data_IF_381682222959
#
_entry.id   IF_381682222959
#
_cell.length_a   1.000
_cell.length_b   1.000
_cell.length_c   1.000
_cell.angle_alpha   90.00
_cell.angle_beta   90.00
_cell.angle_gamma   90.00
#
_symmetry.space_group_name_H-M   'P 1'
#
loop_
_entity.id
_entity.type
_entity.pdbx_description
1 polymer ?
#
# COMPACT_ATOMS: atom_id res chain seq x y z
N UNK A 1 16.37 27.60 -12.88
CA UNK A 1 14.92 27.75 -13.84
C UNK A 1 14.52 26.31 -14.17
N UNK A 2 14.00 26.20 -13.66
CA UNK A 2 13.78 24.36 -13.37
C UNK A 2 11.97 24.05 -14.03
N UNK A 3 11.83 24.34 -15.21
CA UNK A 3 10.20 24.23 -15.51
C UNK A 3 10.05 22.64 -15.82
N UNK A 4 10.41 21.47 -15.15
CA UNK A 4 9.77 20.40 -15.87
C UNK A 4 9.82 19.56 -14.84
N UNK A 5 9.94 19.42 -13.02
CA UNK A 5 9.43 19.27 -12.34
C UNK A 5 8.15 19.13 -11.76
N UNK A 6 7.61 20.69 -11.94
CA UNK A 6 6.38 21.49 -11.65
C UNK A 6 5.11 20.70 -12.61
N UNK A 7 5.58 20.22 -14.02
CA UNK A 7 4.69 19.51 -14.40
C UNK A 7 4.03 18.53 -14.07
N UNK A 8 5.31 17.27 -14.24
CA UNK A 8 5.04 15.81 -13.81
C UNK A 8 4.39 15.72 -12.16
N UNK A 9 4.85 16.67 -11.13
CA UNK A 9 4.08 16.53 -9.99
C UNK A 9 2.58 16.97 -10.03
N UNK A 10 2.42 18.08 -10.70
CA UNK A 10 0.97 18.88 -11.14
C UNK A 10 0.37 17.87 -11.93
N UNK A 11 0.85 16.82 -12.72
CA UNK A 11 -0.06 15.41 -13.69
C UNK A 11 0.04 14.75 -12.32
N UNK A 12 0.86 13.94 -11.54
CA UNK A 12 0.88 13.44 -10.83
C UNK A 12 -0.64 13.75 -9.88
N UNK A 13 -0.46 14.68 -8.86
CA UNK A 13 -1.14 15.31 -8.02
C UNK A 13 -2.94 15.25 -8.87
N UNK A 14 -2.83 15.52 -9.80
CA UNK A 14 -4.30 15.94 -10.80
C UNK A 14 -4.71 14.57 -10.76
N UNK A 15 -3.72 13.69 -11.80
CA UNK A 15 -4.26 11.79 -11.42
C UNK A 15 -4.44 11.17 -10.08
N UNK A 16 -4.16 11.56 -9.15
CA UNK A 16 -4.43 11.36 -7.79
C UNK A 16 -5.91 11.34 -7.13
N UNK A 17 -5.84 13.16 -7.38
CA UNK A 17 -7.19 13.98 -6.92
C UNK A 17 -8.13 13.20 -7.85
N UNK A 18 -8.24 12.57 -8.85
CA UNK A 18 -9.03 12.10 -9.70
C UNK A 18 -9.32 10.76 -9.80
N UNK A 19 -8.55 10.05 -8.88
CA UNK A 19 -8.59 8.52 -8.67
C UNK A 19 -9.27 8.50 -7.21
N UNK A 20 -8.45 9.93 -6.54
CA UNK A 20 -9.72 9.42 -4.48
C UNK A 20 -11.26 10.39 -4.99
N UNK A 21 -11.48 11.17 -5.84
CA UNK A 21 -12.49 12.43 -5.88
C UNK A 21 -13.87 11.54 -6.98
N UNK A 22 -12.84 10.01 -7.88
CA UNK A 22 -14.00 9.08 -8.15
C UNK A 22 -14.22 8.07 -7.29
N UNK A 23 -13.49 7.52 -6.37
CA UNK A 23 -13.66 6.53 -5.33
C UNK A 23 -14.79 7.52 -4.47
N UNK A 24 -14.58 8.14 -4.04
CA UNK A 24 -15.46 9.07 -2.80
C UNK A 24 -17.45 9.34 -3.63
N UNK A 25 -17.25 9.69 -5.08
CA UNK A 25 -18.62 10.32 -5.24
C UNK A 25 -19.51 8.87 -6.43
N UNK A 26 -18.49 7.76 -6.62
CA UNK A 26 -19.35 6.70 -7.79
C UNK A 26 -19.22 5.37 -7.51
N UNK A 27 -18.74 5.24 -5.78
CA UNK A 27 -18.75 3.81 -4.87
C UNK A 27 -17.44 2.99 -5.96
N UNK A 28 -16.30 3.51 -6.49
CA UNK A 28 -15.54 2.57 -7.21
C UNK A 28 -16.18 1.78 -9.03
N UNK A 29 -17.32 2.10 -8.39
CA UNK A 29 -18.55 2.15 -10.50
C UNK A 29 -18.23 2.07 -11.57
N UNK A 30 -17.51 1.27 -12.59
CA UNK A 30 -17.19 2.26 -13.83
C UNK A 30 -18.28 1.55 -14.81
N UNK A 31 -18.95 2.69 -15.51
CA UNK A 31 -19.93 2.42 -16.54
C UNK A 31 -19.83 3.34 -17.77
N UNK A 32 -18.49 3.02 -19.09
CA UNK A 32 -18.30 3.06 -19.94
C UNK A 32 -17.43 4.41 -20.00
N UNK A 33 -16.19 3.89 -20.78
CA UNK A 33 -15.99 2.91 -22.60
C UNK A 33 -15.55 4.64 -23.35
N UNK A 34 -13.59 4.42 -23.13
CA UNK A 34 -13.28 4.11 -24.70
C UNK A 34 -11.79 4.39 -24.64
N UNK A 35 -11.02 4.39 -25.88
CA UNK A 35 -11.08 3.21 -26.55
C UNK A 35 -9.29 3.08 -26.85
N UNK A 36 -8.70 1.67 -26.42
CA UNK A 36 -7.62 1.53 -27.09
C UNK A 36 -7.01 0.68 -26.99
N UNK A 37 -7.58 -0.60 -28.14
CA UNK A 37 -7.68 -1.98 -27.97
C UNK A 37 -6.39 -2.97 -28.56
N UNK A 38 -6.25 -3.72 -27.95
CA UNK A 38 -5.78 -5.20 -28.23
C UNK A 38 -6.58 -6.01 -27.33
N UNK A 39 -7.01 -6.80 -27.38
CA UNK A 39 -7.93 -7.93 -26.34
C UNK A 39 -7.24 -9.37 -26.49
N UNK A 40 -7.51 -9.47 -24.91
CA UNK A 40 -6.97 -11.25 -24.89
C UNK A 40 -8.35 -11.69 -24.16
N UNK A 41 -9.12 -12.21 -24.78
CA UNK A 41 -10.71 -12.67 -23.98
C UNK A 41 -10.53 -12.62 -22.64
N UNK A 42 -11.24 -12.08 -21.90
CA UNK A 42 -11.72 -12.77 -20.33
C UNK A 42 -10.84 -13.03 -19.43
N UNK A 43 -9.57 -12.30 -19.82
CA UNK A 43 -8.30 -12.58 -18.50
C UNK A 43 -8.43 -11.13 -17.73
N UNK A 44 -8.55 -9.83 -18.62
CA UNK A 44 -7.83 -8.68 -17.98
C UNK A 44 -8.25 -7.91 -17.54
N UNK A 45 -9.68 -8.11 -17.07
CA UNK A 45 -10.02 -6.84 -16.26
C UNK A 45 -10.08 -7.26 -14.55
N UNK A 46 -10.04 -8.47 -14.43
CA UNK A 46 -9.38 -8.95 -13.09
C UNK A 46 -8.42 -9.43 -12.70
N UNK A 47 -7.49 -8.97 -13.61
CA UNK A 47 -5.57 -8.92 -13.62
C UNK A 47 -5.31 -7.56 -13.72
N UNK A 48 -5.83 -6.67 -13.98
CA UNK A 48 -5.72 -5.39 -14.10
C UNK A 48 -6.36 -4.48 -12.52
N UNK A 49 -7.32 -5.47 -12.22
CA UNK A 49 -8.04 -4.54 -10.97
C UNK A 49 -6.65 -5.64 -9.73
N UNK A 50 -6.63 -6.62 -10.11
CA UNK A 50 -5.47 -7.10 -8.87
C UNK A 50 -4.32 -6.79 -8.89
N UNK A 51 -3.87 -6.55 -10.02
CA UNK A 51 -2.50 -5.50 -10.38
C UNK A 51 -2.18 -4.12 -9.79
N UNK A 52 -3.89 -3.55 -9.90
CA UNK A 52 -3.40 -2.09 -9.96
C UNK A 52 -3.82 -2.60 -8.07
N UNK A 53 -4.69 -3.31 -7.61
CA UNK A 53 -4.53 -3.36 -6.11
C UNK A 53 -3.20 -3.57 -5.09
N UNK A 54 -2.39 -4.23 -5.87
CA UNK A 54 -1.35 -4.89 -5.56
C UNK A 54 -0.16 -3.60 -5.57
N UNK A 55 -0.18 -2.79 -6.70
CA UNK A 55 0.14 -1.60 -6.54
C UNK A 55 -0.10 -0.06 -5.67
N UNK A 56 -1.47 -0.60 -5.31
CA UNK A 56 -1.59 0.20 -4.26
C UNK A 56 -0.95 -0.03 -2.49
N UNK A 57 -1.49 -1.46 -2.98
CA UNK A 57 -0.85 -2.25 -1.33
C UNK A 57 0.79 -1.50 -1.38
N UNK A 58 1.58 -2.23 -2.23
CA UNK A 58 2.89 -2.18 -2.32
C UNK A 58 3.24 -0.30 -1.83
N UNK A 59 2.50 0.62 -2.35
CA UNK A 59 2.32 1.93 -1.70
C UNK A 59 2.15 2.33 -0.33
N UNK A 60 1.29 1.54 0.08
CA UNK A 60 0.44 1.65 1.46
C UNK A 60 1.87 1.24 2.38
N UNK A 61 2.50 0.12 1.96
CA UNK A 61 3.63 -0.68 3.02
C UNK A 61 4.72 0.37 2.96
N UNK A 62 4.97 1.12 1.72
CA UNK A 62 6.16 2.13 2.06
C UNK A 62 5.76 3.31 2.86
N UNK A 63 4.50 3.66 2.55
CA UNK A 63 3.93 4.79 3.35
C UNK A 63 4.27 4.53 5.23
N UNK A 64 4.21 3.31 5.09
CA UNK A 64 3.47 2.39 6.56
C UNK A 64 4.89 2.48 6.79
N UNK A 65 6.61 2.51 6.40
CA UNK A 65 7.31 2.05 6.84
C UNK A 65 8.22 3.80 6.49
N UNK A 66 7.92 4.54 6.15
CA UNK A 66 8.18 5.92 6.02
C UNK A 66 8.07 6.67 7.48
N UNK A 67 6.59 6.32 7.82
CA UNK A 67 5.65 6.39 9.33
C UNK A 67 6.68 6.36 10.34
N UNK A 68 7.16 4.86 10.20
CA UNK A 68 7.53 4.32 11.61
C UNK A 68 8.89 4.91 11.35
N UNK A 69 9.46 5.17 10.45
CA UNK A 69 10.95 5.59 10.62
C UNK A 69 11.11 6.93 10.90
N UNK A 70 10.13 7.31 10.39
CA UNK A 70 9.94 9.31 11.38
C UNK A 70 9.25 9.09 13.09
N UNK A 71 8.58 8.04 13.46
CA UNK A 71 8.15 7.42 14.40
C UNK A 71 9.19 6.96 15.83
N UNK A 72 8.70 7.73 16.89
CA UNK A 72 9.38 7.36 18.26
C UNK A 72 9.58 5.30 18.07
N UNK A 73 10.34 5.25 18.56
CA UNK A 73 10.90 3.97 18.95
C UNK A 73 9.92 2.79 19.53
N UNK A 74 8.60 3.34 20.67
CA UNK A 74 7.55 2.95 21.06
C UNK A 74 6.70 2.69 20.45
N UNK A 75 6.40 3.40 18.72
CA UNK A 75 5.80 3.41 18.02
C UNK A 75 6.02 1.74 17.09
N UNK A 76 7.41 1.53 16.82
CA UNK A 76 7.78 0.14 16.50
C UNK A 76 7.47 -1.11 17.42
N UNK A 77 7.83 -0.82 18.54
CA UNK A 77 7.76 -1.38 19.77
C UNK A 77 5.98 -2.32 19.91
N UNK A 78 5.41 -1.25 19.68
CA UNK A 78 3.40 -1.12 20.10
C UNK A 78 3.36 -2.04 18.56
N UNK A 79 4.03 -2.27 17.22
CA UNK A 79 3.76 -3.31 16.23
C UNK A 79 4.22 -4.40 16.48
N UNK A 80 5.12 -4.50 16.97
CA UNK A 80 5.79 -5.59 17.37
C UNK A 80 4.81 -6.87 18.43
N UNK A 81 4.00 -6.06 19.65
CA UNK A 81 3.43 -6.27 20.21
C UNK A 81 2.12 -6.53 19.39
N UNK A 82 1.74 -5.88 18.55
CA UNK A 82 0.63 -5.91 17.90
C UNK A 82 0.35 -7.27 16.81
N UNK A 83 1.76 -7.95 16.47
CA UNK A 83 1.87 -8.77 15.81
C UNK A 83 1.88 -9.86 16.30
N UNK A 84 2.77 -10.04 18.11
CA UNK A 84 2.36 -10.93 18.45
C UNK A 84 1.15 -11.52 19.32
N UNK A 85 0.19 -10.63 19.11
CA UNK A 85 -0.95 -10.74 19.92
C UNK A 85 -2.34 -11.30 18.81
N UNK A 86 -1.99 -10.80 17.22
CA UNK A 86 -2.46 -11.68 16.02
C UNK A 86 -2.10 -13.15 15.85
N UNK A 87 -0.79 -13.48 16.02
CA UNK A 87 -0.47 -14.77 15.86
C UNK A 87 -0.89 -15.72 16.57
N UNK A 88 -0.91 -16.63 15.97
CA UNK A 88 -1.54 -18.10 16.74
C UNK A 88 -1.03 -18.24 18.45
N UNK A 89 -1.66 -18.38 19.25
CA UNK A 89 -1.53 -18.39 20.76
C UNK A 89 -1.03 -20.03 20.55
N UNK A 90 -0.28 -20.61 21.68
CA UNK A 90 0.23 -22.12 21.89
C UNK A 90 -0.88 -22.77 22.42
N UNK A 91 -1.38 -24.18 21.74
CA UNK A 91 -2.16 -24.81 21.50
C UNK A 91 -3.54 -24.52 20.44
N UNK A 92 -3.67 -23.28 19.90
CA UNK A 92 -4.53 -22.93 19.36
C UNK A 92 -4.01 -23.29 17.63
N UNK A 93 -4.97 -23.93 16.73
CA UNK A 93 -4.95 -24.07 15.43
C UNK A 93 -4.38 -22.72 14.59
N UNK A 94 -3.32 -22.73 13.93
CA UNK A 94 -2.52 -21.47 13.09
C UNK A 94 -3.97 -21.08 12.19
N UNK A 95 -3.71 -20.13 11.85
CA UNK A 95 -5.30 -19.79 10.73
C UNK A 95 -3.91 -18.87 10.07
N UNK A 96 -3.78 -19.80 8.25
CA UNK A 96 -2.49 -19.13 7.65
C UNK A 96 -2.27 -17.79 7.61
N UNK A 97 -3.75 -16.91 7.10
CA UNK A 97 -3.88 -15.51 7.18
C UNK A 97 -3.46 -14.75 8.12
N UNK A 98 -3.05 -14.77 9.50
CA UNK A 98 -2.87 -14.30 10.50
C UNK A 98 -1.10 -14.60 10.65
N UNK A 99 -0.67 -15.37 10.76
CA UNK A 99 0.83 -15.68 10.76
C UNK A 99 0.99 -14.94 9.35
N UNK A 100 0.66 -15.07 8.07
CA UNK A 100 1.22 -14.13 7.14
C UNK A 100 0.94 -12.43 7.67
N UNK A 101 0.32 -12.38 8.16
CA UNK A 101 -0.12 -10.62 8.35
C UNK A 101 0.76 -10.30 9.52
N UNK A 102 1.15 -11.09 10.44
CA UNK A 102 2.14 -10.72 12.01
C UNK A 102 3.48 -10.90 11.08
N UNK A 103 3.90 -11.31 9.97
CA UNK A 103 5.57 -11.61 8.89
C UNK A 103 5.39 -10.04 8.32
N UNK A 104 4.29 -9.92 7.68
CA UNK A 104 4.33 -8.72 7.47
C UNK A 104 4.31 -7.21 7.74
N UNK A 105 3.84 -7.42 8.84
CA UNK A 105 4.12 -6.27 9.97
C UNK A 105 5.32 -6.41 10.86
N UNK A 106 6.40 -7.30 11.27
CA UNK A 106 7.44 -7.43 11.25
C UNK A 106 8.06 -6.81 10.27
N UNK A 107 8.00 -7.51 9.21
CA UNK A 107 9.04 -7.11 8.06
C UNK A 107 8.40 -5.46 7.89
N UNK A 108 7.62 -4.91 7.99
CA UNK A 108 7.67 -3.27 8.08
C UNK A 108 8.56 -2.65 8.64
N UNK A 109 9.05 -2.40 10.44
CA UNK A 109 9.27 -2.14 11.59
C UNK A 109 10.60 -2.69 10.76
N UNK A 110 11.26 -3.59 10.66
CA UNK A 110 12.46 -4.06 9.86
C UNK A 110 13.37 -3.25 9.19
N UNK A 111 12.36 -2.99 8.03
CA UNK A 111 12.50 -1.92 6.81
C UNK A 111 12.45 -0.29 7.37
N UNK A 112 12.20 -0.73 7.89
CA UNK A 112 11.42 1.27 9.22
C UNK A 112 13.09 1.64 9.65
N UNK A 113 13.44 0.70 10.32
CA UNK A 113 14.74 0.86 10.96
C UNK A 113 15.64 1.14 10.22
N UNK A 114 16.20 0.65 9.04
CA UNK A 114 17.29 1.06 8.08
C UNK A 114 16.79 2.33 7.82
N UNK A 115 15.54 3.11 7.83
CA UNK A 115 15.74 4.59 7.52
C UNK A 115 15.70 5.07 8.43
N UNK A 116 15.47 4.95 9.86
CA UNK A 116 15.68 5.93 11.34
C UNK A 116 17.17 6.37 11.24
N UNK A 117 18.45 5.82 11.09
CA UNK A 117 19.35 6.06 11.06
C UNK A 117 19.76 7.35 10.28
N UNK A 118 18.97 7.26 8.91
CA UNK A 118 19.20 8.46 7.87
C UNK A 118 18.67 9.83 8.16
N UNK A 119 17.77 9.89 9.31
CA UNK A 119 16.88 11.11 9.97
C UNK A 119 17.10 11.98 11.42
N UNK A 120 18.26 11.36 11.56
CA UNK A 120 18.92 11.80 12.51
C UNK A 120 20.17 12.96 11.82
#
# INVERSE_FOLDING_TARGET
MSIEGAGFDAARCQVHDRAIGRWENEGGSFAGLHQHRTPTVAGEIGDAEAGNLRVRLIALENLVVALLAGAPDSQSALVREMAAYISPRPGMTPHRLTVEAARNMLALVERAAHYKTAAA
#
